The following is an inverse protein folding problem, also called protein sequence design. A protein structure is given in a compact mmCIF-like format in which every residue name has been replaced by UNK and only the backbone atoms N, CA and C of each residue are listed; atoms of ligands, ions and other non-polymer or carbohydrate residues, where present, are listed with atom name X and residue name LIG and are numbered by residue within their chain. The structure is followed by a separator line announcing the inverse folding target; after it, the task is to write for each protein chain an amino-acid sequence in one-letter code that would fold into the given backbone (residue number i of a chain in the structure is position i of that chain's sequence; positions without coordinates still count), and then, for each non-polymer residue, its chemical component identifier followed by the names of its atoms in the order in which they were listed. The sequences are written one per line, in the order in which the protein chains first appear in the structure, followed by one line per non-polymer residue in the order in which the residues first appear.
data_IF_203948304521
#
_entry.id   IF_203948304521
#
_cell.length_a   1.000
_cell.length_b   1.000
_cell.length_c   1.000
_cell.angle_alpha   90.00
_cell.angle_beta   90.00
_cell.angle_gamma   90.00
#
_symmetry.space_group_name_H-M   'P 1'
#
loop_
_entity.id
_entity.type
_entity.pdbx_description
1 polymer ?
#
# COMPACT_ATOMS: atom_id res chain seq x y z
N UNK A 1 -28.41 -34.16 16.76
CA UNK A 1 -27.42 -33.63 15.67
C UNK A 1 -27.68 -32.15 14.93
N UNK A 2 -28.13 -31.51 15.36
CA UNK A 2 -27.98 -29.35 15.21
C UNK A 2 -26.76 -28.72 15.65
N UNK A 3 -26.64 -29.15 16.80
CA UNK A 3 -25.84 -28.93 17.86
C UNK A 3 -24.42 -29.14 17.59
N UNK A 4 -24.20 -30.54 17.13
CA UNK A 4 -22.99 -31.42 16.72
C UNK A 4 -22.21 -30.06 15.46
N UNK A 5 -23.40 -30.16 14.69
CA UNK A 5 -22.98 -29.13 13.12
C UNK A 5 -22.17 -27.92 13.60
N UNK A 6 -22.97 -27.24 14.27
CA UNK A 6 -22.50 -25.50 15.11
C UNK A 6 -21.42 -25.79 15.70
N UNK A 7 -20.99 -26.34 16.84
CA UNK A 7 -19.60 -27.03 16.92
C UNK A 7 -18.11 -27.15 16.15
N UNK A 8 -18.65 -27.67 14.86
CA UNK A 8 -17.99 -28.35 13.89
C UNK A 8 -17.72 -27.02 13.66
N UNK A 9 -18.71 -25.84 12.99
CA UNK A 9 -18.41 -25.32 12.36
C UNK A 9 -17.63 -23.52 12.83
N UNK A 10 -18.14 -23.35 14.35
CA UNK A 10 -16.67 -22.83 15.51
C UNK A 10 -15.40 -23.31 15.15
N UNK A 11 -15.19 -24.73 15.44
CA UNK A 11 -13.66 -24.90 15.19
C UNK A 11 -13.30 -25.10 13.70
N UNK A 12 -13.71 -24.73 12.41
CA UNK A 12 -13.30 -24.70 11.57
C UNK A 12 -13.13 -23.49 11.50
N UNK A 13 -14.17 -22.74 11.91
CA UNK A 13 -13.59 -20.79 11.49
C UNK A 13 -12.11 -20.59 12.14
N UNK A 14 -11.50 -21.02 13.56
CA UNK A 14 -10.62 -21.04 14.05
C UNK A 14 -9.21 -21.20 13.64
N UNK A 15 -9.46 -22.48 12.86
CA UNK A 15 -8.50 -23.03 11.90
C UNK A 15 -8.11 -22.69 10.47
N UNK A 16 -8.74 -21.25 9.96
CA UNK A 16 -8.41 -20.74 9.07
C UNK A 16 -7.63 -19.48 9.26
N UNK A 17 -7.01 -19.73 10.45
CA UNK A 17 -6.32 -18.26 10.27
C UNK A 17 -4.80 -18.68 10.85
N UNK A 18 -3.85 -18.94 9.46
CA UNK A 18 -2.36 -18.98 9.66
C UNK A 18 -1.93 -19.23 7.67
N UNK A 19 -2.18 -17.73 7.29
CA UNK A 19 -1.85 -17.57 5.96
C UNK A 19 -0.65 -17.72 5.80
N UNK A 20 0.05 -18.89 5.57
CA UNK A 20 2.00 -19.15 5.46
C UNK A 20 2.29 -17.87 4.15
N UNK A 21 2.20 -16.78 4.21
CA UNK A 21 2.73 -16.17 3.59
C UNK A 21 3.96 -16.48 2.71
N UNK A 22 3.73 -16.91 1.86
CA UNK A 22 4.57 -17.41 0.32
C UNK A 22 5.68 -16.02 0.31
N UNK A 23 6.73 -16.30 0.47
CA UNK A 23 7.88 -15.30 0.87
C UNK A 23 8.22 -15.00 -1.41
N UNK A 24 7.90 -15.80 -1.75
CA UNK A 24 7.74 -15.77 -3.11
C UNK A 24 6.50 -14.71 -3.50
N UNK A 25 5.53 -14.33 -3.18
CA UNK A 25 4.38 -13.61 -3.33
C UNK A 25 4.52 -12.12 -2.63
N UNK A 26 5.90 -11.86 -2.00
CA UNK A 26 5.69 -9.91 -2.12
C UNK A 26 5.91 -10.08 -3.14
N UNK A 27 5.17 -9.41 -4.18
CA UNK A 27 5.24 -8.79 -5.25
C UNK A 27 5.05 -6.95 -5.13
N UNK A 28 6.73 -6.80 -4.92
CA UNK A 28 7.21 -5.50 -5.25
C UNK A 28 6.82 -4.66 -6.08
N UNK A 29 5.28 -4.01 -6.08
CA UNK A 29 5.09 -3.20 -7.24
C UNK A 29 5.72 -1.65 -7.72
N UNK A 30 5.87 -1.31 -8.51
CA UNK A 30 7.36 -0.94 -9.17
C UNK A 30 6.85 0.35 -9.40
N UNK A 31 6.45 1.14 -7.65
CA UNK A 31 6.44 2.70 -8.04
C UNK A 31 6.87 3.52 -8.36
N UNK A 32 6.66 3.80 -10.06
CA UNK A 32 7.44 4.43 -10.99
C UNK A 32 6.72 5.08 -11.68
N UNK A 33 6.96 6.65 -12.17
CA UNK A 33 6.17 7.34 -12.53
C UNK A 33 5.35 6.61 -14.12
N UNK A 34 5.95 5.61 -14.58
CA UNK A 34 5.45 5.39 -15.84
C UNK A 34 4.30 3.89 -15.33
N UNK A 35 4.05 3.69 -14.06
CA UNK A 35 3.08 2.60 -13.37
C UNK A 35 1.29 3.04 -13.61
N UNK A 36 1.24 2.77 -14.58
CA UNK A 36 -0.17 2.70 -14.88
C UNK A 36 -1.19 2.33 -14.05
N UNK A 37 -0.94 1.47 -13.25
CA UNK A 37 -1.62 0.74 -12.36
C UNK A 37 -1.92 1.96 -11.27
N UNK A 38 -1.26 2.42 -11.04
CA UNK A 38 -1.52 3.64 -9.46
C UNK A 38 -1.70 4.80 -11.09
N UNK A 39 -3.04 5.01 -11.69
CA UNK A 39 -3.24 5.63 -12.26
C UNK A 39 -2.40 7.04 -11.98
N UNK A 40 -1.63 7.48 -11.28
CA UNK A 40 -0.39 8.83 -11.31
C UNK A 40 0.72 8.13 -10.46
N UNK A 41 1.47 7.63 -11.01
CA UNK A 41 2.60 7.36 -9.99
C UNK A 41 3.20 8.46 -9.39
N UNK A 42 4.98 8.32 -8.99
CA UNK A 42 5.69 9.34 -8.24
C UNK A 42 5.52 10.74 -9.32
N UNK A 43 5.85 11.61 -9.32
CA UNK A 43 5.77 13.32 -9.65
C UNK A 43 7.26 12.80 -10.66
N UNK A 44 8.46 12.52 -10.06
CA UNK A 44 10.07 11.97 -10.72
C UNK A 44 10.48 10.82 -10.04
N UNK A 45 11.07 9.99 -10.88
CA UNK A 45 11.93 8.75 -10.61
C UNK A 45 12.82 8.70 -9.13
N UNK A 46 13.45 9.86 -9.27
CA UNK A 46 14.70 10.17 -8.34
C UNK A 46 13.98 10.77 -7.02
N UNK A 47 14.28 9.87 -5.79
CA UNK A 47 13.88 10.49 -4.64
C UNK A 47 15.06 10.87 -3.69
N UNK A 48 14.70 12.01 -3.39
CA UNK A 48 16.20 12.01 -2.30
C UNK A 48 15.26 12.62 -0.64
N UNK A 49 14.38 11.78 -0.35
CA UNK A 49 13.91 11.74 0.83
C UNK A 49 12.61 10.84 1.10
N UNK A 50 12.23 9.78 2.21
CA UNK A 50 11.42 8.83 2.64
C UNK A 50 11.27 9.09 3.92
N UNK A 51 9.82 9.58 4.24
CA UNK A 51 9.07 9.41 5.32
C UNK A 51 7.84 8.00 5.75
N UNK A 52 7.46 7.53 6.82
CA UNK A 52 6.23 7.12 7.33
C UNK A 52 5.67 8.14 8.34
N UNK A 53 4.54 8.43 7.82
CA UNK A 53 3.96 9.55 8.92
C UNK A 53 3.19 8.62 10.01
N UNK A 54 2.60 9.51 11.26
CA UNK A 54 2.01 8.28 12.57
C UNK A 54 0.41 8.01 11.99
N UNK A 55 0.25 8.29 10.99
CA UNK A 55 -0.84 7.83 10.42
C UNK A 55 -0.71 6.47 9.25
N UNK A 56 0.56 6.36 8.90
CA UNK A 56 0.78 5.51 8.14
C UNK A 56 1.53 5.84 6.46
N UNK A 57 0.79 6.78 6.46
CA UNK A 57 1.13 7.37 5.02
C UNK A 57 2.43 7.18 4.56
N UNK A 58 2.96 6.94 3.22
CA UNK A 58 4.40 7.12 3.03
C UNK A 58 4.52 8.83 2.50
N UNK A 59 5.71 9.44 2.39
CA UNK A 59 5.89 10.58 2.05
C UNK A 59 7.39 10.22 0.98
N UNK A 60 7.29 10.61 -0.44
CA UNK A 60 8.54 10.38 -0.91
C UNK A 60 8.89 12.34 -1.72
N UNK A 61 9.98 12.94 -1.12
CA UNK A 61 10.37 14.35 -1.58
C UNK A 61 11.37 13.57 -3.17
N UNK A 62 11.00 14.38 -4.17
CA UNK A 62 11.24 13.72 -5.33
C UNK A 62 12.04 15.38 -6.12
N UNK A 63 12.50 15.80 -7.10
CA UNK A 63 12.98 16.70 -7.75
C UNK A 63 12.17 17.54 -7.80
N UNK A 64 10.50 17.00 -8.50
CA UNK A 64 9.68 17.59 -8.94
C UNK A 64 8.05 17.38 -7.79
N UNK A 65 8.72 17.70 -6.35
CA UNK A 65 7.59 17.29 -5.88
C UNK A 65 7.54 16.74 -4.77
N UNK A 66 6.42 16.59 -4.01
CA UNK A 66 6.27 15.93 -2.39
C UNK A 66 4.93 14.84 -2.86
N UNK A 67 5.53 14.00 -2.86
CA UNK A 67 4.51 12.53 -2.87
C UNK A 67 4.05 12.14 -1.68
N UNK A 68 2.61 11.96 -1.61
CA UNK A 68 2.06 11.26 -0.49
C UNK A 68 1.20 9.87 -0.97
N UNK A 69 1.85 8.79 -0.34
CA UNK A 69 1.04 7.37 -1.14
C UNK A 69 0.69 6.61 0.23
N UNK A 70 -0.79 6.25 0.25
CA UNK A 70 -1.75 5.44 0.48
C UNK A 70 -2.06 4.18 1.16
N UNK A 71 -0.59 3.82 -0.02
CA UNK A 71 -1.01 2.24 -0.37
C UNK A 71 -1.54 1.79 -1.33
N UNK A 72 -2.22 2.93 -2.42
CA UNK A 72 -3.23 2.52 -2.97
C UNK A 72 -2.67 3.64 -3.98
N UNK A 73 -2.56 4.59 -3.69
CA UNK A 73 -2.93 6.22 -4.89
C UNK A 73 -1.46 6.81 -4.22
N UNK A 74 -1.06 7.70 -5.04
CA UNK A 74 -0.31 8.73 -4.86
C UNK A 74 -1.03 10.03 -5.04
N UNK A 75 -1.10 10.92 -3.98
CA UNK A 75 -1.25 12.43 -4.25
C UNK A 75 0.15 13.34 -4.36
N UNK A 76 0.11 14.10 -5.17
CA UNK A 76 1.30 14.92 -5.51
C UNK A 76 0.92 16.37 -5.01
N UNK A 77 1.96 17.00 -4.50
CA UNK A 77 2.17 18.72 -3.71
C UNK A 77 3.24 19.23 -4.75
N UNK A 78 2.77 19.62 -5.66
CA UNK A 78 3.89 20.59 -6.41
C UNK A 78 3.50 22.10 -6.62
N UNK A 79 4.59 22.61 -7.36
CA UNK A 79 3.85 24.37 -7.57
C UNK A 79 3.33 24.39 -8.80
N UNK A 80 2.52 23.43 -9.13
CA UNK A 80 1.89 23.87 -10.63
C UNK A 80 0.09 23.71 -9.22
N UNK A 81 0.03 23.41 -8.86
CA UNK A 81 -0.98 22.93 -7.57
C UNK A 81 -1.32 23.65 -6.26
N UNK A 82 -0.23 24.79 -6.32
CA UNK A 82 -0.04 25.24 -5.54
C UNK A 82 0.11 25.47 -4.07
N UNK A 83 0.95 24.51 -3.54
CA UNK A 83 1.03 23.81 -2.57
C UNK A 83 2.80 23.94 -2.11
N UNK A 84 3.64 24.87 -2.92
CA UNK A 84 5.22 25.03 -2.60
C UNK A 84 5.34 25.48 -1.39
#
# INVERSE_FOLDING_TARGET
MKILILLIILWCTNVAFAQDIDPATIKFDRLTSENMVLQKGLSQNTIYCLLQDRQGYMWFGTWDGLNKYDGYQFTIYDKHTGLA
#
